data_IF_209937990334
#
_entry.id   IF_209937990334
#
_cell.length_a   1.000
_cell.length_b   1.000
_cell.length_c   1.000
_cell.angle_alpha   90.00
_cell.angle_beta   90.00
_cell.angle_gamma   90.00
#
_symmetry.space_group_name_H-M   'P 1'
#
loop_
_entity.id
_entity.type
_entity.pdbx_description
1 polymer ?
#
# COMPACT_ATOMS: atom_id res chain seq x y z
N UNK A 1 1.63 -20.37 -13.32
CA UNK A 1 2.48 -18.71 -13.64
C UNK A 1 2.22 -17.98 -12.29
N UNK A 2 2.87 -16.85 -12.67
CA UNK A 2 3.02 -15.71 -11.70
C UNK A 2 1.31 -15.05 -12.51
N UNK A 3 0.69 -15.06 -11.77
CA UNK A 3 -0.10 -13.60 -12.49
C UNK A 3 -0.07 -12.05 -12.11
N UNK A 4 1.10 -11.74 -11.95
CA UNK A 4 1.94 -10.64 -12.10
C UNK A 4 2.35 -10.23 -13.70
N UNK A 5 2.44 -8.88 -13.55
CA UNK A 5 3.39 -8.73 -15.08
C UNK A 5 4.76 -8.29 -14.25
N UNK A 6 5.99 -9.04 -14.54
CA UNK A 6 6.57 -8.01 -14.11
C UNK A 6 7.83 -7.13 -14.93
N UNK A 7 7.05 -7.24 -16.09
CA UNK A 7 7.58 -6.76 -17.17
C UNK A 7 7.08 -4.78 -16.87
N UNK A 8 5.72 -5.11 -16.39
CA UNK A 8 4.85 -3.98 -16.06
C UNK A 8 5.30 -3.19 -14.34
N UNK A 9 5.71 -4.25 -13.59
CA UNK A 9 6.34 -4.22 -12.42
C UNK A 9 7.63 -3.21 -12.34
N UNK A 10 8.79 -3.29 -13.16
CA UNK A 10 9.62 -3.04 -13.73
C UNK A 10 9.73 -1.49 -14.46
N UNK A 11 8.39 -1.34 -15.75
CA UNK A 11 8.55 -0.37 -15.56
C UNK A 11 7.94 0.69 -14.57
N UNK A 12 6.95 0.37 -14.22
CA UNK A 12 6.43 0.87 -12.97
C UNK A 12 7.58 1.60 -11.51
N UNK A 13 8.39 0.74 -11.19
CA UNK A 13 9.57 1.01 -10.62
C UNK A 13 10.59 2.11 -11.11
N UNK A 14 10.91 1.95 -12.78
CA UNK A 14 11.23 3.15 -13.08
C UNK A 14 11.13 4.30 -13.75
N UNK A 15 9.80 4.21 -13.82
CA UNK A 15 9.08 5.60 -13.98
C UNK A 15 9.35 6.63 -13.12
N UNK A 16 10.13 7.88 -13.30
CA UNK A 16 10.41 8.89 -12.34
C UNK A 16 9.19 9.43 -11.74
N UNK A 17 8.77 10.04 -10.45
CA UNK A 17 7.50 10.31 -9.93
C UNK A 17 8.04 11.78 -9.26
N UNK A 18 7.94 12.63 -9.69
CA UNK A 18 8.39 13.91 -8.98
C UNK A 18 7.94 14.45 -7.77
N UNK A 19 6.87 13.80 -7.34
CA UNK A 19 6.02 13.74 -6.20
C UNK A 19 6.74 12.93 -5.04
N UNK A 20 7.07 11.95 -4.84
CA UNK A 20 7.76 10.85 -4.27
C UNK A 20 9.14 10.84 -3.99
N UNK A 21 9.95 11.45 -2.94
CA UNK A 21 11.30 11.11 -2.49
C UNK A 21 11.99 9.90 -2.82
N UNK A 22 11.28 8.65 -2.65
CA UNK A 22 12.16 7.80 -2.74
C UNK A 22 11.38 6.87 -4.17
N UNK A 23 11.67 5.38 -4.49
CA UNK A 23 11.17 4.30 -5.37
C UNK A 23 10.91 3.52 -4.85
N UNK A 24 9.34 3.24 -5.29
CA UNK A 24 8.80 1.24 -4.95
C UNK A 24 9.40 0.38 -6.04
N UNK A 25 9.91 -0.72 -5.07
CA UNK A 25 10.42 -1.72 -5.76
C UNK A 25 8.85 -2.82 -5.94
N UNK A 26 8.48 -2.73 -6.67
CA UNK A 26 7.20 -3.00 -7.40
C UNK A 26 7.32 -4.28 -7.46
N UNK A 27 8.30 -4.90 -8.02
CA UNK A 27 8.39 -6.52 -7.78
C UNK A 27 8.89 -6.95 -6.86
N UNK A 28 9.20 -6.53 -5.92
CA UNK A 28 9.53 -6.87 -4.42
C UNK A 28 8.12 -6.33 -3.54
N UNK A 29 7.65 -5.72 -3.88
CA UNK A 29 6.23 -5.49 -3.03
C UNK A 29 4.96 -6.59 -3.84
N UNK A 30 4.98 -7.40 -5.26
CA UNK A 30 4.31 -8.16 -5.84
C UNK A 30 4.45 -9.06 -5.37
N UNK A 31 5.76 -9.72 -5.01
CA UNK A 31 6.13 -10.99 -4.20
C UNK A 31 5.82 -11.67 -3.07
N UNK A 32 5.40 -9.87 -2.18
CA UNK A 32 5.21 -10.24 -0.70
C UNK A 32 4.04 -9.57 -0.49
N UNK A 33 3.06 -9.23 -1.22
CA UNK A 33 1.88 -8.11 -1.58
C UNK A 33 0.75 -9.08 -0.59
N UNK A 34 0.57 -10.30 -0.76
CA UNK A 34 0.20 -11.53 -0.21
C UNK A 34 0.17 -11.29 1.38
N UNK A 35 1.46 -11.20 1.61
CA UNK A 35 2.20 -11.10 3.23
C UNK A 35 1.96 -10.28 3.74
N UNK A 36 2.30 -9.17 3.29
CA UNK A 36 1.81 -8.13 3.40
C UNK A 36 0.58 -8.02 3.59
N UNK A 37 -0.62 -7.68 3.12
CA UNK A 37 -2.04 -7.54 3.61
C UNK A 37 -2.15 -8.56 4.63
N UNK A 38 -1.73 -9.90 4.55
CA UNK A 38 -2.37 -10.68 6.02
C UNK A 38 -1.99 -10.48 6.78
N UNK A 39 -0.22 -9.90 6.92
CA UNK A 39 0.17 -9.47 8.39
C UNK A 39 -0.26 -8.32 8.76
N UNK A 40 -0.45 -7.20 7.74
CA UNK A 40 -1.09 -5.68 8.39
C UNK A 40 -2.55 -6.00 8.79
N UNK A 41 -3.46 -6.98 8.20
CA UNK A 41 -4.85 -7.14 8.27
C UNK A 41 -4.88 -7.82 9.83
N UNK A 42 -4.18 -8.65 10.34
CA UNK A 42 -4.32 -9.39 11.60
C UNK A 42 -4.04 -8.35 13.03
N UNK A 43 -2.79 -7.27 12.24
CA UNK A 43 -2.33 -6.39 13.15
C UNK A 43 -3.22 -5.17 13.40
N UNK A 44 -4.59 -5.54 12.62
CA UNK A 44 -5.37 -4.10 13.09
C UNK A 44 -4.98 -2.85 12.06
N UNK A 45 -4.01 -3.04 11.50
CA UNK A 45 -3.60 -2.34 10.25
C UNK A 45 -4.34 -2.14 8.84
N UNK A 46 -3.24 -1.35 8.27
CA UNK A 46 -3.54 -1.07 6.52
C UNK A 46 -2.38 -1.18 5.94
N UNK A 47 -2.24 -1.77 4.60
CA UNK A 47 -0.84 -1.45 3.81
C UNK A 47 -1.22 0.15 3.65
N UNK A 48 0.37 0.48 3.22
CA UNK A 48 0.35 1.37 2.86
C UNK A 48 -0.53 2.03 1.31
N UNK A 49 -1.23 2.67 1.03
CA UNK A 49 -2.20 3.37 -0.04
C UNK A 49 -1.57 3.10 -1.29
N UNK A 50 -0.03 3.74 -1.37
CA UNK A 50 0.98 3.28 -2.62
C UNK A 50 1.11 2.22 -3.09
N UNK A 51 1.16 1.13 -1.98
CA UNK A 51 1.23 -0.48 -2.33
C UNK A 51 0.19 -0.95 -3.37
N UNK A 52 -1.01 -0.32 -3.45
CA UNK A 52 -2.08 -0.53 -4.29
C UNK A 52 -1.82 -0.82 -5.72
N UNK A 53 -0.84 0.06 -6.48
CA UNK A 53 -0.61 0.56 -7.92
C UNK A 53 -0.21 -0.89 -8.36
N UNK A 54 0.64 -1.57 -7.62
CA UNK A 54 0.66 -3.45 -8.00
C UNK A 54 0.04 -3.94 -8.54
N UNK A 55 -1.21 -3.77 -7.99
CA UNK A 55 -2.24 -4.33 -8.82
C UNK A 55 -2.61 -3.98 -10.09
N UNK A 56 -2.04 -3.28 -10.89
CA UNK A 56 -2.22 -2.48 -12.09
C UNK A 56 -1.77 -3.94 -12.58
N UNK A 57 -0.77 -4.41 -12.51
CA UNK A 57 0.24 -5.72 -13.11
C UNK A 57 -0.89 -6.62 -13.12
N UNK A 58 -1.31 -7.03 -11.81
CA UNK A 58 -1.96 -8.04 -11.72
C UNK A 58 -3.07 -8.94 -12.86
N UNK A 59 -3.04 -9.97 -13.34
CA UNK A 59 -3.89 -10.23 -14.32
C UNK A 59 -5.62 -10.61 -13.53
N UNK A 60 -5.96 -10.14 -13.61
CA UNK A 60 -7.60 -10.31 -12.73
C UNK A 60 -8.09 -9.53 -11.60
N UNK A 61 -8.44 -9.86 -10.53
CA UNK A 61 -8.40 -9.03 -9.50
C UNK A 61 -8.00 -9.76 -8.12
N UNK A 62 -7.19 -9.26 -7.36
CA UNK A 62 -6.47 -9.49 -6.19
C UNK A 62 -7.18 -10.20 -4.68
N UNK A 63 -8.16 -9.55 -4.92
CA UNK A 63 -9.11 -9.54 -4.08
C UNK A 63 -9.91 -11.05 -4.35
N UNK A 64 -9.93 -11.43 -5.29
CA UNK A 64 -10.50 -13.05 -5.35
C UNK A 64 -9.77 -14.13 -5.81
N UNK A 65 -8.26 -13.49 -5.31
CA UNK A 65 -7.11 -14.81 -5.45
C UNK A 65 -6.46 -14.93 -4.13
N UNK A 66 -6.38 -13.60 -3.13
CA UNK A 66 -6.21 -13.40 -1.88
C UNK A 66 -6.69 -13.60 -0.70
N UNK A 67 -6.88 -14.05 0.21
CA UNK A 67 -8.22 -14.46 1.60
C UNK A 67 -7.63 -13.87 2.72
N UNK A 68 -8.28 -12.88 2.84
CA UNK A 68 -7.67 -12.59 4.30
C UNK A 68 -8.56 -13.28 5.47
N UNK A 69 -7.70 -13.83 6.55
CA UNK A 69 -7.71 -14.49 7.87
C UNK A 69 -9.21 -13.85 8.13
N UNK A 70 -10.12 -14.21 9.08
CA UNK A 70 -11.09 -14.41 10.08
C UNK A 70 -9.92 -13.49 11.02
N UNK A 71 -10.38 -12.26 12.00
CA UNK A 71 -10.01 -11.40 12.83
C UNK A 71 -11.31 -11.03 14.25
N UNK A 72 -10.95 -10.37 15.23
CA UNK A 72 -11.76 -10.54 16.10
C UNK A 72 -12.39 -9.01 15.91
N UNK A 73 -13.92 -8.63 16.93
CA UNK A 73 -14.20 -7.33 16.65
C UNK A 73 -13.14 -6.29 16.59
N UNK A 74 -12.37 -6.37 17.72
CA UNK A 74 -11.33 -5.42 18.07
C UNK A 74 -10.32 -4.83 17.17
N UNK A 75 -9.73 -6.02 16.52
CA UNK A 75 -9.04 -5.47 15.11
C UNK A 75 -9.61 -5.09 13.79
N UNK A 76 -10.99 -5.76 13.89
CA UNK A 76 -11.81 -5.42 12.80
C UNK A 76 -12.15 -3.66 13.07
N UNK A 77 -12.61 -3.13 14.42
CA UNK A 77 -12.66 -1.60 14.47
C UNK A 77 -11.65 -0.65 14.66
N UNK A 78 -10.36 -1.40 15.36
CA UNK A 78 -8.81 -0.49 14.75
C UNK A 78 -8.72 -0.60 13.27
N UNK A 79 -9.34 -1.44 12.12
CA UNK A 79 -9.04 -1.48 10.75
C UNK A 79 -10.19 -0.16 9.97
N UNK A 80 -10.99 -0.32 10.52
CA UNK A 80 -12.33 0.28 10.29
C UNK A 80 -12.08 2.16 10.66
N UNK A 81 -11.39 2.20 11.97
CA UNK A 81 -10.94 3.48 11.80
C UNK A 81 -9.69 4.23 11.27
N UNK A 82 -9.10 3.72 11.27
CA UNK A 82 -7.50 3.95 9.99
C UNK A 82 -8.31 4.04 8.84
N UNK A 83 -9.50 3.10 8.10
CA UNK A 83 -9.59 3.13 6.91
C UNK A 83 -10.20 4.31 6.79
N UNK A 84 -11.54 5.11 7.43
CA UNK A 84 -11.92 6.26 7.55
C UNK A 84 -11.30 7.22 8.05
N UNK A 85 -9.93 7.47 8.53
CA UNK A 85 -9.41 8.37 8.58
C UNK A 85 -8.55 8.34 6.97
N UNK A 86 -8.13 7.39 6.62
CA UNK A 86 -7.46 7.81 5.18
C UNK A 86 -8.84 8.44 4.27
N UNK A 87 -9.98 7.75 4.45
CA UNK A 87 -10.58 8.23 3.70
C UNK A 87 -11.24 10.05 3.82
N UNK A 88 -11.01 10.23 5.04
CA UNK A 88 -10.94 11.62 5.33
C UNK A 88 -9.64 12.70 4.90
N UNK A 89 -8.57 11.86 4.94
CA UNK A 89 -7.55 12.29 4.32
C UNK A 89 -7.44 13.21 2.42
N UNK A 90 -8.01 11.50 2.03
CA UNK A 90 -8.14 11.47 0.62
C UNK A 90 -9.51 12.82 -0.19
N UNK A 91 -10.08 13.06 0.92
CA UNK A 91 -11.48 13.37 0.77
C UNK A 91 -10.65 15.43 0.71
N UNK A 92 -9.71 15.40 2.24
CA UNK A 92 -9.48 16.83 2.12
C UNK A 92 -8.47 17.10 0.84
N UNK A 93 -8.05 16.07 0.06
CA UNK A 93 -7.27 16.49 -0.51
C UNK A 93 -7.98 16.65 -2.41
N UNK A 94 -8.94 15.89 -2.40
CA UNK A 94 -10.06 16.44 -3.64
C UNK A 94 -10.44 17.22 -3.14
N UNK A 95 -11.19 18.21 -1.87
CA UNK A 95 -11.95 19.27 -1.66
C UNK A 95 -10.58 20.41 -1.81
N UNK A 96 -9.42 19.98 -2.18
CA UNK A 96 -8.50 21.30 -1.83
C UNK A 96 -8.39 21.78 -0.82
N UNK A 97 -8.68 20.84 0.33
CA UNK A 97 -8.16 21.47 1.71
C UNK A 97 -7.27 21.02 2.40
N UNK A 98 -6.31 19.81 1.43
CA UNK A 98 -4.97 20.17 1.56
C UNK A 98 -4.32 19.94 0.62
N UNK A 99 -3.04 20.22 0.57
CA UNK A 99 -2.13 21.03 -0.65
C UNK A 99 -2.09 19.43 -1.43
N UNK A 100 -1.02 19.13 -2.52
CA UNK A 100 -0.70 18.20 -3.13
C UNK A 100 0.67 18.21 -2.58
N UNK A 101 1.28 18.51 -2.51
CA UNK A 101 2.50 18.18 -1.48
C UNK A 101 2.28 17.62 0.08
N UNK A 102 1.41 17.87 0.65
CA UNK A 102 1.04 17.63 1.72
C UNK A 102 0.16 15.84 1.70
N UNK A 103 -0.34 16.06 0.44
CA UNK A 103 -0.32 14.70 0.55
C UNK A 103 0.11 13.62 -0.21
N UNK A 104 1.13 13.62 -0.46
CA UNK A 104 2.14 13.05 -1.24
C UNK A 104 3.31 13.00 0.04
N UNK A 105 3.34 13.92 0.92
CA UNK A 105 4.38 13.37 2.31
C UNK A 105 2.86 12.34 2.98
N UNK A 106 2.09 12.90 3.37
CA UNK A 106 0.95 11.53 4.14
C UNK A 106 1.28 10.19 3.66
N UNK A 107 1.24 10.22 2.11
CA UNK A 107 1.50 8.77 1.37
C UNK A 107 2.79 8.43 1.69
N UNK A 108 4.11 9.46 1.63
CA UNK A 108 5.06 8.96 2.04
C UNK A 108 5.33 8.45 3.74
N UNK A 109 4.57 9.27 4.26
CA UNK A 109 4.62 8.92 5.77
C UNK A 109 4.01 7.52 6.19
N UNK A 110 2.76 7.45 5.50
CA UNK A 110 2.34 5.79 5.40
C UNK A 110 3.06 4.73 4.67
N UNK A 111 3.90 4.81 4.20
CA UNK A 111 5.37 4.26 3.78
C UNK A 111 6.09 4.26 4.73
N UNK A 112 6.69 4.90 5.49
CA UNK A 112 8.20 4.93 6.49
C UNK A 112 7.47 3.92 7.37
N UNK A 113 6.39 4.46 7.65
CA UNK A 113 5.32 4.53 9.26
C UNK A 113 5.18 2.43 9.11
N UNK A 114 5.10 1.96 7.85
CA UNK A 114 5.22 0.48 7.65
C UNK A 114 6.36 0.37 7.42
N UNK A 115 7.29 0.38 7.09
CA UNK A 115 8.50 -0.41 7.24
C UNK A 115 9.13 0.09 8.78
N UNK A 116 8.94 1.05 9.25
CA UNK A 116 9.03 0.93 10.85
C UNK A 116 8.36 -0.15 11.31
N UNK A 117 7.02 -0.17 11.55
CA UNK A 117 6.52 -1.22 12.33
C UNK A 117 6.98 -2.44 11.34
N UNK A 118 6.84 -2.72 10.38
CA UNK A 118 7.47 -4.18 9.82
C UNK A 118 8.46 -4.11 8.81
N UNK A 119 10.08 -4.18 9.73
CA UNK A 119 11.44 -3.59 9.09
C UNK A 119 11.67 -5.13 7.81
N UNK A 120 11.29 -6.44 8.40
CA UNK A 120 11.70 -7.39 7.22
C UNK A 120 11.13 -6.62 5.53
N UNK A 121 10.44 -5.67 5.58
CA UNK A 121 9.80 -5.55 4.51
C UNK A 121 10.29 -4.03 3.78
N UNK A 122 11.88 -3.86 4.05
CA UNK A 122 12.69 -2.28 4.24
C UNK A 122 13.06 -1.96 2.46
N UNK A 123 12.78 -3.19 2.21
CA UNK A 123 13.23 -3.45 0.73
C UNK A 123 11.98 -2.98 -0.59
N UNK A 124 10.94 -2.47 0.26
CA UNK A 124 9.50 -1.84 -0.65
C UNK A 124 10.17 -0.58 -1.17
N UNK A 125 11.20 0.39 -0.64
CA UNK A 125 11.81 1.21 -1.03
C UNK A 125 13.60 0.96 -1.66
N UNK A 126 13.08 1.44 -2.86
CA UNK A 126 15.19 1.41 -3.09
C UNK A 126 15.52 3.04 -3.24
#
# INVERSE_FOLDING_TARGET
MSKWNYEKLEEMTNTDNNYIKFKLNYAYIADNYEDMLIKTYRDGNLTPTLFKDVELAYDGKVSKDIQLPEIDDETKSSIDEKSRTRKLAELKHFSRDMTHDDWFKHLEEEVYDFIEKYPEYKNVII
#
